data_IF_503981170034
#
_entry.id   IF_503981170034
#
_cell.length_a   1.000
_cell.length_b   1.000
_cell.length_c   1.000
_cell.angle_alpha   90.00
_cell.angle_beta   90.00
_cell.angle_gamma   90.00
#
_symmetry.space_group_name_H-M   'P 1'
#
loop_
_entity.id
_entity.type
_entity.pdbx_description
1 polymer ?
#
# COMPACT_ATOMS: atom_id res chain seq x y z
N UNK A 1 20.99 -8.94 0.29
CA UNK A 1 19.60 -8.76 0.83
C UNK A 1 18.51 -9.49 0.28
N UNK A 2 17.13 -10.09 0.52
CA UNK A 2 16.27 -10.82 -0.40
C UNK A 2 15.00 -10.61 0.40
N UNK A 3 13.78 -10.16 -0.47
CA UNK A 3 12.54 -9.65 -0.27
C UNK A 3 11.57 -11.04 -0.73
N UNK A 4 10.89 -11.07 0.24
CA UNK A 4 10.00 -12.26 0.32
C UNK A 4 8.83 -11.40 0.24
N UNK A 5 7.83 -11.86 -1.11
CA UNK A 5 7.42 -11.43 -1.92
C UNK A 5 5.89 -12.04 -2.97
N UNK A 6 4.97 -11.24 -3.01
CA UNK A 6 3.73 -11.65 -4.12
C UNK A 6 3.81 -10.54 -5.14
N UNK A 7 2.85 -11.08 -6.04
CA UNK A 7 2.80 -10.57 -7.42
C UNK A 7 1.64 -9.74 -7.03
N UNK A 8 1.16 -8.95 -7.85
CA UNK A 8 -0.36 -8.25 -8.14
C UNK A 8 -1.10 -9.22 -8.41
N UNK A 9 -2.43 -9.07 -7.13
CA UNK A 9 -3.07 -8.25 -6.62
C UNK A 9 -2.34 -8.02 -5.04
N UNK A 10 -1.78 -8.38 -4.51
CA UNK A 10 -1.53 -8.05 -3.16
C UNK A 10 -0.56 -6.58 -3.23
N UNK A 11 -1.70 -5.82 -2.73
CA UNK A 11 -0.96 -4.67 -2.42
C UNK A 11 -0.05 -4.14 -1.40
N UNK A 12 0.08 -4.91 -0.87
CA UNK A 12 1.19 -4.65 0.69
C UNK A 12 3.01 -4.74 -0.41
N UNK A 13 3.09 -5.91 -0.94
CA UNK A 13 3.93 -6.12 -1.72
C UNK A 13 4.23 -4.98 -2.99
N UNK A 14 3.31 -4.44 -3.36
CA UNK A 14 3.30 -3.71 -4.05
C UNK A 14 4.12 -2.40 -4.26
N UNK A 15 3.70 -2.04 -2.73
CA UNK A 15 4.49 -0.69 -2.63
C UNK A 15 5.90 -0.58 -2.67
N UNK A 16 6.43 -1.77 -1.62
CA UNK A 16 7.88 -1.70 -1.97
C UNK A 16 8.34 -2.16 -3.36
N UNK A 17 7.86 -2.82 -4.34
CA UNK A 17 8.00 -2.80 -5.52
C UNK A 17 7.84 -1.03 -5.74
N UNK A 18 7.39 -0.44 -6.72
CA UNK A 18 6.85 0.89 -6.80
C UNK A 18 8.02 1.82 -6.18
N UNK A 19 8.26 1.62 -4.60
CA UNK A 19 9.45 2.60 -4.18
C UNK A 19 10.45 1.69 -4.46
N UNK A 20 10.81 0.76 -4.50
CA UNK A 20 13.00 0.30 -4.95
C UNK A 20 12.73 0.47 -7.15
N UNK A 21 11.54 0.51 -7.56
CA UNK A 21 11.72 1.01 -9.29
C UNK A 21 11.67 2.47 -8.98
N UNK A 22 10.96 3.46 -8.01
CA UNK A 22 11.30 5.12 -8.20
C UNK A 22 13.19 5.31 -7.47
N UNK A 23 13.60 4.38 -7.09
CA UNK A 23 14.76 4.54 -6.52
C UNK A 23 15.92 4.04 -7.16
N UNK A 24 15.32 3.38 -8.27
CA UNK A 24 16.26 2.57 -9.38
C UNK A 24 17.29 1.46 -8.75
N UNK A 25 16.53 0.78 -7.80
CA UNK A 25 17.13 0.00 -6.48
C UNK A 25 16.52 -1.43 -7.02
N UNK A 26 17.19 -2.34 -7.15
CA UNK A 26 17.01 -4.22 -7.56
C UNK A 26 17.26 -4.90 -6.51
N UNK A 27 16.63 -5.61 -5.75
CA UNK A 27 16.95 -6.64 -4.89
C UNK A 27 16.62 -7.94 -5.06
N UNK A 28 17.30 -9.15 -4.73
CA UNK A 28 16.72 -10.47 -5.14
C UNK A 28 15.58 -10.64 -4.54
N UNK A 29 14.29 -10.90 -5.19
CA UNK A 29 13.05 -11.54 -4.58
C UNK A 29 12.93 -13.34 -4.86
N UNK A 30 12.26 -13.55 -3.51
CA UNK A 30 11.74 -14.60 -3.06
C UNK A 30 10.29 -14.62 -3.42
N UNK A 31 9.26 -15.50 -4.36
CA UNK A 31 7.99 -15.48 -4.69
C UNK A 31 7.49 -16.40 -3.69
N UNK A 32 6.74 -15.83 -2.87
CA UNK A 32 5.73 -16.80 -1.97
C UNK A 32 4.64 -16.27 -2.42
N UNK A 33 4.50 -18.22 -2.55
CA UNK A 33 2.76 -18.44 -3.20
C UNK A 33 1.47 -18.56 -1.93
N UNK A 34 1.20 -17.44 -2.02
CA UNK A 34 0.00 -17.23 -1.26
C UNK A 34 -0.86 -18.09 -1.05
N UNK A 35 -1.35 -18.16 -2.43
CA UNK A 35 -2.41 -19.56 -2.68
C UNK A 35 -1.76 -21.13 -2.30
N UNK A 36 -0.64 -21.17 -2.13
CA UNK A 36 -0.40 -22.14 -1.42
C UNK A 36 -0.12 -22.31 -0.09
N UNK A 37 -0.71 -20.69 0.39
CA UNK A 37 -0.37 -20.51 1.95
C UNK A 37 1.07 -20.85 2.55
N UNK A 38 2.02 -20.50 1.97
CA UNK A 38 3.81 -20.69 1.88
C UNK A 38 4.51 -19.35 2.79
N UNK A 39 2.93 -18.05 3.45
CA UNK A 39 3.46 -17.46 4.07
C UNK A 39 2.86 -18.14 5.52
N UNK A 40 1.92 -18.62 5.62
CA UNK A 40 1.62 -19.32 7.00
C UNK A 40 2.65 -20.58 7.40
N UNK A 41 3.45 -21.12 6.67
CA UNK A 41 4.21 -22.70 6.72
C UNK A 41 5.51 -21.54 8.02
N UNK A 42 5.45 -23.15 9.13
CA UNK A 42 6.37 -22.66 10.05
C UNK A 42 7.44 -21.83 9.71
N UNK A 43 7.98 -22.17 8.63
CA UNK A 43 9.64 -21.66 8.34
C UNK A 43 9.89 -20.00 8.43
N UNK A 44 8.17 -19.41 7.33
CA UNK A 44 8.22 -18.61 7.31
C UNK A 44 7.28 -17.91 8.61
N UNK A 45 7.02 -18.07 9.05
CA UNK A 45 6.25 -17.49 10.48
C UNK A 45 7.36 -17.21 11.58
N UNK A 46 8.93 -17.64 11.45
CA UNK A 46 9.93 -17.41 11.90
C UNK A 46 10.58 -15.93 11.49
N UNK A 47 10.16 -15.55 10.25
CA UNK A 47 10.55 -14.38 9.84
C UNK A 47 9.65 -13.11 9.83
N UNK A 48 8.23 -13.73 10.36
CA UNK A 48 7.59 -12.39 10.44
C UNK A 48 5.95 -13.49 10.66
N UNK A 49 6.22 -13.18 12.29
CA UNK A 49 4.77 -13.58 12.55
C UNK A 49 3.18 -13.92 12.89
N UNK A 50 3.44 -12.31 11.99
CA UNK A 50 2.13 -12.63 10.81
C UNK A 50 1.66 -13.35 10.29
N UNK A 51 2.75 -14.28 9.30
CA UNK A 51 2.57 -14.70 8.02
C UNK A 51 1.99 -13.85 6.93
N UNK A 52 2.68 -12.35 6.91
CA UNK A 52 2.19 -11.90 5.79
C UNK A 52 4.00 -11.32 4.92
N UNK A 53 3.59 -10.87 3.81
CA UNK A 53 3.94 -9.96 2.97
C UNK A 53 4.03 -8.99 2.06
N UNK A 54 5.20 -7.82 2.21
CA UNK A 54 6.33 -8.30 2.33
C UNK A 54 7.38 -8.89 3.45
N UNK A 55 8.40 -9.58 3.28
CA UNK A 55 9.35 -9.29 4.31
C UNK A 55 10.92 -9.09 3.77
N UNK A 56 11.44 -8.62 4.32
CA UNK A 56 12.77 -8.26 4.24
C UNK A 56 13.98 -9.07 5.17
N UNK A 57 14.76 -9.78 4.04
CA UNK A 57 15.76 -10.52 4.78
C UNK A 57 17.20 -9.48 4.79
N UNK A 58 17.89 -8.65 5.32
CA UNK A 58 19.05 -8.01 5.49
C UNK A 58 20.44 -8.56 5.37
N UNK A 59 21.67 -8.06 4.84
CA UNK A 59 22.64 -9.10 4.67
C UNK A 59 23.27 -9.60 5.71
N UNK A 60 23.01 -9.28 6.72
CA UNK A 60 23.25 -9.94 8.15
C UNK A 60 21.92 -11.02 8.67
N UNK A 61 21.01 -11.17 7.62
CA UNK A 61 19.96 -12.64 8.30
C UNK A 61 19.20 -11.89 8.86
N UNK A 62 19.00 -10.52 9.52
CA UNK A 62 17.87 -9.78 10.31
C UNK A 62 16.84 -9.67 9.00
N UNK A 63 15.11 -9.99 9.78
CA UNK A 63 13.80 -9.24 9.32
C UNK A 63 13.55 -8.57 9.34
N UNK A 64 12.64 -7.49 8.22
CA UNK A 64 12.08 -6.27 8.89
C UNK A 64 10.22 -6.96 8.12
N UNK A 65 9.18 -6.81 8.67
CA UNK A 65 8.20 -6.82 7.94
C UNK A 65 7.41 -5.53 8.04
N UNK A 66 6.85 -5.13 7.64
CA UNK A 66 5.72 -4.01 6.92
C UNK A 66 5.90 -3.11 6.03
N UNK A 67 5.42 -2.97 4.73
CA UNK A 67 5.89 -2.13 3.78
C UNK A 67 6.65 -1.22 3.72
N UNK A 68 5.96 -0.12 4.85
CA UNK A 68 6.78 1.28 4.72
C UNK A 68 7.70 1.07 5.98
N UNK A 69 8.20 0.15 6.51
CA UNK A 69 8.92 0.28 7.32
C UNK A 69 10.52 -0.48 6.22
N UNK A 70 9.79 -1.34 5.72
CA UNK A 70 10.74 -2.03 4.69
C UNK A 70 11.49 -0.44 3.74
N UNK A 71 10.36 0.44 3.15
CA UNK A 71 10.82 1.00 2.92
C UNK A 71 11.47 2.01 3.34
N UNK A 72 11.61 2.46 4.42
CA UNK A 72 12.12 3.58 5.42
C UNK A 72 13.34 2.69 5.43
N UNK A 73 13.86 1.94 5.72
CA UNK A 73 15.01 0.95 5.77
C UNK A 73 16.30 1.41 4.53
N UNK A 74 15.91 0.99 3.07
CA UNK A 74 16.36 1.52 2.16
C UNK A 74 16.69 3.07 1.75
N UNK A 75 15.68 3.82 2.45
CA UNK A 75 15.77 5.13 2.60
C UNK A 75 16.93 5.63 3.39
N UNK A 76 17.16 5.03 4.07
CA UNK A 76 18.06 5.10 5.07
C UNK A 76 19.64 5.44 4.59
N UNK A 77 19.85 4.18 3.43
CA UNK A 77 21.01 4.19 2.63
C UNK A 77 20.84 5.01 1.07
N UNK A 78 19.67 5.19 0.66
CA UNK A 78 19.64 5.73 -0.70
C UNK A 78 18.55 6.68 -0.65
N UNK A 79 18.90 7.90 0.05
CA UNK A 79 17.95 8.96 0.02
C UNK A 79 18.00 9.86 -1.18
N UNK A 80 18.69 9.61 -2.51
CA UNK A 80 18.02 10.62 -3.01
C UNK A 80 17.21 9.10 -4.29
N UNK A 81 15.96 9.64 -5.16
CA UNK A 81 15.43 11.02 -5.03
C UNK A 81 14.22 10.74 -3.29
N UNK A 82 14.56 11.63 -2.33
CA UNK A 82 14.01 11.86 -1.34
C UNK A 82 12.41 11.39 -1.38
N UNK A 83 11.73 10.27 -0.54
CA UNK A 83 10.57 9.23 -0.62
C UNK A 83 9.86 9.76 0.53
N UNK A 84 10.53 10.31 1.40
CA UNK A 84 10.18 10.18 3.23
C UNK A 84 10.15 12.08 3.30
N UNK A 85 10.49 12.71 2.65
CA UNK A 85 10.63 14.31 2.76
C UNK A 85 12.02 14.76 2.66
N UNK A 86 12.03 16.08 2.49
CA UNK A 86 13.29 16.60 2.19
C UNK A 86 13.85 17.50 2.96
N UNK A 87 12.87 17.70 4.12
CA UNK A 87 13.20 18.73 5.32
C UNK A 87 11.92 17.93 6.48
N UNK A 88 12.29 18.55 7.85
CA UNK A 88 11.48 18.04 8.90
C UNK A 88 10.17 18.60 8.77
N UNK A 89 9.38 19.30 7.73
CA UNK A 89 8.57 19.93 7.87
C UNK A 89 7.74 19.03 6.71
N UNK A 90 8.33 18.23 5.57
CA UNK A 90 8.31 17.35 4.55
C UNK A 90 7.94 16.12 5.23
N UNK A 91 8.90 15.91 5.87
CA UNK A 91 9.28 14.25 6.57
C UNK A 91 8.01 14.61 7.36
N UNK A 92 7.17 15.58 8.10
CA UNK A 92 5.97 15.35 8.61
C UNK A 92 4.91 15.45 8.14
N UNK A 93 4.65 15.72 6.99
CA UNK A 93 3.81 16.02 5.99
C UNK A 93 3.84 14.49 5.33
N UNK A 94 4.57 13.80 4.52
CA UNK A 94 4.46 13.14 4.39
C UNK A 94 4.18 11.51 5.19
N UNK A 95 4.37 11.70 6.40
CA UNK A 95 4.63 10.56 7.44
C UNK A 95 2.79 10.94 7.91
N UNK A 96 1.95 12.25 8.05
CA UNK A 96 1.04 12.59 8.26
C UNK A 96 -0.51 12.02 7.05
N UNK A 97 0.63 11.99 5.40
CA UNK A 97 -0.64 11.21 4.72
C UNK A 97 -0.36 10.48 4.70
N UNK A 98 0.57 9.57 4.79
CA UNK A 98 0.69 8.05 4.86
C UNK A 98 0.10 7.51 6.15
N UNK A 99 -0.05 7.83 7.12
CA UNK A 99 -1.29 7.20 8.26
C UNK A 99 -2.70 7.89 8.21
N UNK A 100 -2.55 9.14 7.19
CA UNK A 100 -3.97 9.25 6.77
C UNK A 100 -4.98 8.53 6.09
N UNK A 101 -4.14 7.61 4.89
CA UNK A 101 -4.30 7.05 3.61
C UNK A 101 -3.92 5.50 4.52
N UNK A 102 -3.30 4.84 5.39
CA UNK A 102 -3.85 3.87 6.32
C UNK A 102 -4.62 3.82 7.30
N UNK A 103 -5.04 4.59 8.02
CA UNK A 103 -6.14 4.59 8.52
C UNK A 103 -7.22 4.95 7.83
N UNK A 104 -7.73 5.43 7.27
CA UNK A 104 -9.20 6.42 6.25
C UNK A 104 -9.50 5.68 5.09
N UNK A 105 -8.77 4.82 4.74
CA UNK A 105 -8.82 4.21 3.55
C UNK A 105 -8.31 3.08 3.51
N UNK A 106 -7.15 2.38 3.27
CA UNK A 106 -6.92 0.67 4.24
C UNK A 106 -7.58 0.29 4.81
N UNK A 107 -8.01 0.98 6.53
CA UNK A 107 -8.42 0.01 7.30
C UNK A 107 -10.31 -0.31 6.91
N UNK A 108 -10.89 0.43 6.17
CA UNK A 108 -12.07 0.16 5.94
C UNK A 108 -11.99 -0.86 4.80
N UNK A 109 -11.06 -0.40 4.09
CA UNK A 109 -11.12 -0.96 2.87
C UNK A 109 -10.69 -2.76 2.89
N UNK A 110 -9.84 -3.20 4.10
CA UNK A 110 -9.46 -4.09 4.41
C UNK A 110 -11.02 -4.74 5.39
N UNK A 111 -11.68 -4.16 6.12
CA UNK A 111 -12.99 -4.46 6.44
C UNK A 111 -13.98 -5.05 5.14
N UNK A 112 -14.02 -4.26 4.37
CA UNK A 112 -14.35 -5.20 3.15
C UNK A 112 -14.33 -6.08 2.39
N UNK A 113 -12.72 -6.41 2.52
CA UNK A 113 -12.08 -7.37 1.97
C UNK A 113 -12.21 -8.88 2.82
N UNK A 114 -12.16 -8.61 4.08
CA UNK A 114 -12.54 -9.68 5.10
C UNK A 114 -13.97 -10.49 4.84
N UNK A 115 -14.81 -8.98 5.25
CA UNK A 115 -15.90 -9.53 5.60
C UNK A 115 -17.52 -8.74 4.25
N UNK A 116 -16.92 -8.65 3.26
CA UNK A 116 -18.00 -9.00 2.56
C UNK A 116 -17.33 -9.15 1.21
N UNK A 117 -15.95 -9.18 0.63
CA UNK A 117 -15.55 -9.93 -0.88
C UNK A 117 -15.63 -11.46 -0.48
N UNK A 118 -16.23 -12.55 -1.18
CA UNK A 118 -16.77 -13.96 -1.29
C UNK A 118 -15.81 -14.27 -1.53
N UNK A 119 -14.37 -14.08 -2.06
CA UNK A 119 -13.13 -14.97 -2.42
C UNK A 119 -12.47 -15.05 -0.65
N UNK A 120 -12.61 -14.22 0.34
CA UNK A 120 -12.16 -14.51 1.62
C UNK A 120 -12.99 -15.05 2.52
N UNK A 121 -14.20 -15.69 2.30
CA UNK A 121 -15.00 -16.75 2.91
C UNK A 121 -14.19 -17.84 3.21
N UNK A 122 -13.15 -18.28 2.51
CA UNK A 122 -12.53 -20.12 2.59
C UNK A 122 -11.90 -19.44 3.26
N UNK A 123 -11.22 -18.68 3.54
CA UNK A 123 -9.97 -18.20 5.39
C UNK A 123 -10.83 -17.16 6.08
N UNK A 124 -12.13 -16.72 6.09
CA UNK A 124 -12.87 -16.28 7.16
C UNK A 124 -14.25 -17.10 7.14
N UNK A 125 -14.43 -17.73 7.29
CA UNK A 125 -16.07 -18.55 7.21
C UNK A 125 -16.65 -17.46 7.89
N UNK A 126 -16.47 -17.05 9.22
CA UNK A 126 -17.52 -16.16 9.67
C UNK A 126 -17.50 -14.39 10.21
N UNK A 127 -17.52 -14.07 8.23
CA UNK A 127 -17.60 -13.20 7.57
C UNK A 127 -18.62 -12.29 8.07
N UNK A 128 -18.83 -11.10 9.16
CA UNK A 128 -19.28 -10.05 9.08
C UNK A 128 -20.04 -9.38 8.51
N UNK A 129 -21.00 -9.71 7.45
CA UNK A 129 -21.23 -9.22 6.39
C UNK A 129 -22.17 -7.71 6.28
N UNK A 130 -22.81 -7.04 7.98
CA UNK A 130 -23.37 -5.94 7.42
C UNK A 130 -21.92 -5.12 8.14
N UNK A 131 -21.03 -5.35 8.82
CA UNK A 131 -19.60 -4.64 8.66
C UNK A 131 -18.85 -4.44 7.56
N UNK A 132 -18.97 -4.99 6.59
CA UNK A 132 -18.27 -5.57 5.53
C UNK A 132 -19.27 -4.23 4.83
N UNK A 133 -20.77 -4.08 4.70
CA UNK A 133 -21.56 -2.98 3.68
C UNK A 133 -20.96 -1.94 4.31
N UNK A 134 -21.08 -2.00 5.83
CA UNK A 134 -20.88 -0.23 6.02
C UNK A 134 -19.56 0.03 5.80
N UNK A 135 -18.67 -0.79 5.99
CA UNK A 135 -17.39 -0.17 5.55
C UNK A 135 -17.24 -0.05 3.73
N UNK A 136 -17.75 -0.28 3.36
CA UNK A 136 -18.09 0.00 1.84
C UNK A 136 -18.36 1.52 2.23
N UNK A 137 -19.53 2.29 2.82
CA UNK A 137 -19.88 3.35 2.75
C UNK A 137 -18.33 4.37 3.67
N UNK A 138 -18.31 3.53 4.44
CA UNK A 138 -17.28 4.58 5.13
C UNK A 138 -15.69 4.28 4.38
N UNK A 139 -15.47 3.33 3.32
CA UNK A 139 -14.49 3.79 2.23
C UNK A 139 -14.90 4.88 0.94
N UNK A 140 -15.97 4.80 0.51
CA UNK A 140 -16.43 5.71 -0.28
C UNK A 140 -16.50 7.30 0.10
N UNK A 141 -16.86 7.22 1.56
CA UNK A 141 -16.91 8.66 2.24
C UNK A 141 -15.33 9.23 2.44
N UNK A 142 -14.17 7.95 2.59
CA UNK A 142 -12.82 8.05 2.61
C UNK A 142 -12.34 8.75 1.31
N UNK A 143 -12.62 8.08 0.04
CA UNK A 143 -12.27 8.64 -1.19
C UNK A 143 -12.71 10.10 -1.63
N UNK A 144 -13.76 10.49 -0.67
CA UNK A 144 -14.16 11.87 -1.18
C UNK A 144 -14.05 12.90 -0.24
N UNK A 145 -13.45 12.32 0.67
CA UNK A 145 -12.48 13.22 1.50
C UNK A 145 -10.95 13.35 0.50
N UNK A 146 -11.02 12.39 0.85
CA UNK A 146 -9.34 12.71 -0.06
C UNK A 146 -9.25 13.73 -1.28
N UNK A 147 -10.48 13.48 -2.68
CA UNK A 147 -10.88 13.88 -3.28
C UNK A 147 -11.14 15.81 -2.92
N UNK A 148 -11.76 15.86 -1.51
CA UNK A 148 -11.79 17.00 -1.24
C UNK A 148 -9.87 17.69 -0.78
N UNK A 149 -9.30 17.39 -0.34
CA UNK A 149 -7.91 17.78 0.07
C UNK A 149 -7.36 17.79 -1.15
N UNK A 150 -7.41 16.93 -1.96
CA UNK A 150 -6.80 17.35 -3.24
C UNK A 150 -7.26 18.65 -4.57
N UNK A 151 -8.42 18.92 -3.61
CA UNK A 151 -8.95 20.50 -4.68
C UNK A 151 -8.13 21.66 -4.34
N UNK A 152 -7.34 21.46 -3.47
CA UNK A 152 -6.39 23.00 -3.37
C UNK A 152 -5.43 22.86 -4.50
N UNK A 153 -5.41 21.94 -5.08
CA UNK A 153 -4.50 22.15 -7.07
C UNK A 153 -2.89 21.06 -6.64
N UNK A 154 -2.70 20.83 -4.98
CA UNK A 154 -1.26 20.30 -5.02
C UNK A 154 -0.96 19.03 -6.33
N UNK A 155 -0.08 18.78 -6.57
CA UNK A 155 0.18 17.85 -7.99
C UNK A 155 0.02 16.36 -6.97
N UNK A 156 0.71 16.67 -6.19
CA UNK A 156 0.65 15.21 -5.27
C UNK A 156 0.18 15.01 -3.60
N UNK A 157 -0.02 14.14 -3.56
CA UNK A 157 -0.82 13.72 -1.94
C UNK A 157 -0.45 14.50 -0.75
N UNK A 158 1.45 14.74 -0.70
CA UNK A 158 2.00 15.68 0.20
C UNK A 158 2.30 16.93 0.27
N UNK A 159 2.10 17.12 -1.42
CA UNK A 159 2.28 18.27 -1.78
C UNK A 159 2.91 18.93 -3.39
N UNK A 160 4.36 18.77 -3.62
CA UNK A 160 4.53 19.28 -5.16
C UNK A 160 5.32 18.00 -5.37
N UNK A 161 5.71 16.85 -4.23
CA UNK A 161 7.11 15.98 -4.87
C UNK A 161 5.93 14.85 -4.87
N UNK A 162 6.61 13.79 -5.66
CA UNK A 162 5.87 12.29 -5.86
C UNK A 162 6.45 12.05 -4.24
N UNK A 163 6.20 10.82 -3.42
CA UNK A 163 6.60 10.45 -1.58
C UNK A 163 6.21 9.16 -1.93
N UNK A 164 6.66 8.45 -0.71
CA UNK A 164 5.79 7.59 -0.34
C UNK A 164 3.80 7.57 -0.11
N UNK A 165 3.70 8.58 0.55
CA UNK A 165 2.38 8.94 0.48
C UNK A 165 1.67 8.59 -0.32
N UNK A 166 2.08 8.78 -1.59
CA UNK A 166 1.71 8.81 -3.10
C UNK A 166 1.53 7.14 -3.43
N UNK A 167 2.23 6.68 -3.54
CA UNK A 167 2.49 5.08 -3.15
C UNK A 167 1.70 4.04 -2.52
N UNK A 168 1.39 4.70 -0.85
CA UNK A 168 0.39 3.84 -0.15
C UNK A 168 -0.80 4.51 -0.38
N UNK A 169 -1.50 5.26 -1.09
CA UNK A 169 -2.56 5.83 -1.63
C UNK A 169 -3.02 5.13 -2.72
N UNK A 170 -1.89 4.97 -3.78
CA UNK A 170 -2.31 4.83 -5.36
C UNK A 170 -2.64 2.92 -4.87
N UNK A 171 -1.85 2.09 -4.60
CA UNK A 171 -1.82 0.69 -4.19
C UNK A 171 -4.22 0.64 -3.38
N UNK A 172 -3.56 1.89 -2.72
CA UNK A 172 -5.16 1.37 -1.68
C UNK A 172 -6.13 1.66 -2.63
N UNK A 173 -6.02 2.60 -3.52
CA UNK A 173 -7.37 3.04 -4.83
C UNK A 173 -7.13 1.75 -5.52
N UNK A 174 -6.23 1.40 -6.07
CA UNK A 174 -6.16 -0.16 -7.32
C UNK A 174 -6.90 -1.10 -6.37
N UNK A 175 -6.43 -1.31 -5.02
CA UNK A 175 -6.89 -2.50 -4.17
C UNK A 175 -8.11 -2.61 -4.07
N UNK A 176 -8.64 -1.10 -3.68
CA UNK A 176 -10.29 -0.97 -3.68
C UNK A 176 -10.72 -1.46 -5.17
N UNK A 177 -10.24 -0.85 -6.11
CA UNK A 177 -11.02 -1.10 -7.33
C UNK A 177 -10.42 -2.79 -7.89
N UNK A 178 -9.45 -3.42 -7.34
CA UNK A 178 -10.07 -5.09 -7.70
C UNK A 178 -10.90 -5.68 -6.66
N UNK A 179 -11.52 -5.38 -5.80
CA UNK A 179 -12.55 -5.31 -4.52
C UNK A 179 -13.54 -5.18 -5.10
N UNK A 180 -14.29 -4.38 -5.91
CA UNK A 180 -15.42 -3.74 -6.79
C UNK A 180 -15.61 -2.55 -6.08
N UNK A 181 -14.87 -2.10 -5.58
CA UNK A 181 -14.68 -0.74 -4.75
C UNK A 181 -14.28 0.65 -5.80
N UNK A 182 -15.12 0.77 -6.56
CA UNK A 182 -14.44 2.48 -7.57
C UNK A 182 -14.00 3.73 -6.81
N UNK A 183 -13.57 3.96 -7.84
CA UNK A 183 -13.82 5.80 -6.92
C UNK A 183 -15.36 6.15 -7.18
N UNK A 184 -15.75 7.35 -6.83
CA UNK A 184 -16.84 7.47 -6.67
C UNK A 184 -16.81 8.48 -7.56
N UNK A 185 -18.23 8.87 -8.38
CA UNK A 185 -17.98 9.60 -10.09
C UNK A 185 -18.12 11.09 -9.43
N UNK A 186 -17.93 11.47 -8.49
CA UNK A 186 -18.17 12.90 -7.69
C UNK A 186 -16.72 13.12 -7.25
N UNK A 187 -15.62 12.34 -7.86
CA UNK A 187 -14.28 12.67 -6.94
C UNK A 187 -13.37 12.93 -8.24
N UNK A 188 -13.40 14.31 -8.62
CA UNK A 188 -12.73 14.61 -10.23
C UNK A 188 -11.39 14.60 -9.49
N UNK A 189 -11.08 15.24 -8.24
CA UNK A 189 -9.95 15.41 -8.11
C UNK A 189 -8.82 14.62 -8.34
N UNK A 190 -9.25 13.38 -6.56
CA UNK A 190 -9.07 11.87 -7.17
C UNK A 190 -8.44 11.02 -8.35
N UNK A 191 -9.10 11.42 -9.06
CA UNK A 191 -9.03 10.57 -10.42
C UNK A 191 -8.10 11.40 -11.20
N UNK A 192 -8.27 12.97 -11.42
CA UNK A 192 -6.81 13.84 -11.83
C UNK A 192 -5.66 13.17 -10.96
N UNK A 193 -5.50 12.80 -10.05
CA UNK A 193 -3.85 12.47 -9.06
C UNK A 193 -4.17 11.01 -9.37
N UNK A 194 -4.96 10.00 -9.50
CA UNK A 194 -4.56 8.67 -9.52
C UNK A 194 -4.43 7.92 -10.85
N UNK A 195 -5.07 9.20 -12.38
CA UNK A 195 -4.17 9.26 -13.73
C UNK A 195 -3.01 9.45 -13.49
N UNK A 196 -2.53 10.72 -12.95
CA UNK A 196 -1.23 11.23 -13.03
C UNK A 196 -0.40 10.15 -12.24
N UNK A 197 -0.59 9.63 -11.06
CA UNK A 197 0.20 9.00 -10.61
C UNK A 197 0.33 6.91 -10.96
N UNK A 198 -0.32 7.07 -11.73
CA UNK A 198 -0.44 5.58 -12.62
C UNK A 198 0.50 5.67 -13.76
N UNK A 199 -0.04 6.84 -14.57
CA UNK A 199 1.06 7.05 -16.08
C UNK A 199 2.53 7.11 -15.10
N UNK A 200 2.81 6.66 -13.90
CA UNK A 200 4.56 6.82 -14.19
C UNK A 200 4.82 5.33 -14.01
N UNK A 201 6.05 4.82 -14.68
CA UNK A 201 6.84 3.60 -15.17
C UNK A 201 6.52 2.52 -14.38
N UNK A 202 7.10 3.61 -12.71
CA UNK A 202 6.98 2.79 -11.88
C UNK A 202 5.77 2.13 -11.11
N UNK A 203 4.65 2.40 -11.36
CA UNK A 203 3.42 2.28 -10.99
C UNK A 203 3.00 0.94 -11.73
N UNK A 204 3.71 0.61 -12.67
CA UNK A 204 3.93 -1.23 -13.42
C UNK A 204 4.86 -2.32 -12.61
N UNK A 205 5.69 -1.43 -11.96
CA UNK A 205 6.35 -2.57 -10.83
C UNK A 205 5.75 -3.88 -10.45
N UNK A 206 6.02 -5.05 -10.46
CA UNK A 206 5.49 -6.13 -10.01
C UNK A 206 6.60 -7.21 -9.14
#
# INVERSE_FOLDING_TARGET
>A
MKLYTENYPAPNPRKVHIYLAEKGLTVDRVHTKMQERQHKAPEFMKKNSLGQVPVLETEDGKFISESIAICRYFETFHPAPPMFGRDPFDAAMVEMWIRRAEFRLWNPMGQVWINADPRTAIVNPNQFKDYGEHSKKVLANAMKWIDRELGDGREFLAGAHYTMADIVLLCGIDFAKFIHQDMPDDAPNLRAWHARVSARPSARAT
#
